data_IF_248947968607
#
_entry.id   IF_248947968607
#
_cell.length_a   1.000
_cell.length_b   1.000
_cell.length_c   1.000
_cell.angle_alpha   90.00
_cell.angle_beta   90.00
_cell.angle_gamma   90.00
#
_symmetry.space_group_name_H-M   'P 1'
#
loop_
_entity.id
_entity.type
_entity.pdbx_description
1 polymer ?
#
# COMPACT_ATOMS: atom_id res chain seq x y z
N UNK A 1 15.69 -2.67 -1.68
CA UNK A 1 14.19 -2.05 -1.99
C UNK A 1 14.18 -1.28 -3.66
N UNK A 2 15.18 -0.86 -3.93
CA UNK A 2 15.17 -0.04 -5.23
C UNK A 2 13.77 1.08 -5.36
N UNK A 3 13.82 1.99 -4.86
CA UNK A 3 12.55 2.71 -4.63
C UNK A 3 12.49 3.54 -5.76
N UNK A 4 11.70 4.17 -6.54
CA UNK A 4 11.36 5.29 -7.55
C UNK A 4 10.47 5.99 -6.71
N UNK A 5 10.00 7.10 -6.73
CA UNK A 5 9.56 8.49 -6.31
C UNK A 5 8.98 9.56 -7.59
N UNK A 6 8.02 9.18 -7.46
CA UNK A 6 7.91 10.32 -9.11
C UNK A 6 6.47 11.60 -8.32
N UNK A 7 6.99 12.84 -8.05
CA UNK A 7 6.19 13.46 -7.83
C UNK A 7 4.86 13.73 -8.88
N UNK A 8 3.49 13.81 -8.21
CA UNK A 8 2.72 14.58 -8.89
C UNK A 8 2.16 15.51 -8.81
N UNK A 9 2.60 16.46 -8.88
CA UNK A 9 2.22 17.94 -9.20
C UNK A 9 1.04 18.35 -8.76
N UNK A 10 0.51 17.97 -9.80
CA UNK A 10 -1.37 18.20 -9.80
C UNK A 10 -2.08 17.51 -8.41
N UNK A 11 -1.98 16.46 -7.84
CA UNK A 11 -2.08 16.13 -6.45
C UNK A 11 -1.43 16.90 -5.11
N UNK A 12 -0.45 17.69 -5.46
CA UNK A 12 0.33 18.03 -4.68
C UNK A 12 -0.92 19.45 -3.92
N UNK A 13 -1.06 19.46 -2.45
CA UNK A 13 -1.69 20.90 -1.88
C UNK A 13 -0.55 21.74 -1.58
N UNK A 14 -1.23 22.89 -0.54
CA UNK A 14 -0.12 23.91 0.23
C UNK A 14 0.56 23.10 1.04
N UNK A 15 -0.26 22.15 1.98
CA UNK A 15 0.49 21.25 2.82
C UNK A 15 0.80 20.23 2.70
N UNK A 16 0.94 19.34 1.13
CA UNK A 16 1.14 18.18 0.87
C UNK A 16 1.77 17.76 -0.24
N UNK A 17 2.93 17.34 -0.36
CA UNK A 17 3.86 16.46 -1.52
C UNK A 17 2.78 15.36 -1.52
N UNK A 18 2.68 14.90 -2.94
CA UNK A 18 1.91 13.03 -3.54
C UNK A 18 3.03 12.60 -4.19
N UNK A 19 3.43 11.71 -3.71
CA UNK A 19 4.33 10.63 -5.21
C UNK A 19 3.54 9.64 -5.65
N UNK A 20 4.23 9.82 -6.55
CA UNK A 20 3.45 8.50 -6.99
C UNK A 20 4.72 7.06 -6.74
N UNK A 21 4.69 6.15 -6.19
CA UNK A 21 6.45 5.49 -5.84
C UNK A 21 6.12 3.90 -6.28
N UNK A 22 7.50 3.45 -6.06
CA UNK A 22 7.51 1.93 -6.49
C UNK A 22 8.66 1.20 -5.86
N UNK A 23 8.54 0.12 -5.58
CA UNK A 23 9.59 -0.23 -4.33
C UNK A 23 9.52 -1.97 -5.09
N UNK A 24 11.03 -2.68 -4.83
CA UNK A 24 10.98 -4.26 -5.12
C UNK A 24 10.30 -4.82 -4.40
N UNK A 25 9.12 -6.01 -4.67
CA UNK A 25 9.07 -6.85 -3.63
C UNK A 25 10.17 -7.99 -3.62
N UNK A 26 10.12 -9.46 -2.72
CA UNK A 26 10.99 -10.08 -2.37
C UNK A 26 11.72 -11.02 -3.75
N UNK A 27 10.78 -11.03 -4.99
CA UNK A 27 11.10 -11.30 -5.71
C UNK A 27 11.85 -10.66 -6.98
N UNK A 28 12.48 -10.72 -7.20
CA UNK A 28 13.18 -10.05 -8.08
C UNK A 28 12.46 -9.19 -9.54
N UNK A 29 11.29 -9.92 -9.82
CA UNK A 29 10.73 -9.43 -10.71
C UNK A 29 9.14 -8.87 -10.53
N UNK A 30 8.85 -8.42 -9.26
CA UNK A 30 7.77 -8.00 -9.07
C UNK A 30 8.28 -6.49 -8.56
N UNK A 31 7.35 -5.52 -8.15
CA UNK A 31 7.47 -4.24 -7.70
C UNK A 31 6.05 -4.07 -6.88
N UNK A 32 6.09 -3.11 -5.68
CA UNK A 32 4.65 -2.86 -5.25
C UNK A 32 5.08 -1.34 -5.67
N UNK A 33 3.40 -0.96 -5.77
CA UNK A 33 3.33 0.33 -6.26
C UNK A 33 2.33 1.07 -5.25
N UNK A 34 2.24 2.41 -5.37
CA UNK A 34 1.34 3.06 -4.24
C UNK A 34 1.49 4.35 -4.56
N UNK A 35 0.35 5.26 -3.53
CA UNK A 35 0.65 6.99 -3.46
C UNK A 35 0.95 7.53 -2.48
N UNK A 36 2.05 7.84 -1.78
CA UNK A 36 2.61 8.12 -0.61
C UNK A 36 2.07 9.75 -0.83
N UNK A 37 1.92 10.49 0.57
CA UNK A 37 1.30 11.42 0.66
C UNK A 37 2.55 12.02 2.21
N UNK A 38 3.21 13.02 1.81
CA UNK A 38 3.91 13.70 2.75
C UNK A 38 3.97 15.01 3.21
N UNK A 39 3.75 15.33 4.62
CA UNK A 39 3.70 16.75 4.75
C UNK A 39 5.05 17.45 4.15
N UNK A 40 4.36 18.97 3.90
CA UNK A 40 5.47 19.68 3.28
C UNK A 40 6.45 20.48 4.11
N UNK A 41 5.58 20.93 5.99
CA UNK A 41 6.33 21.40 6.63
C UNK A 41 7.40 20.34 7.10
N UNK A 42 8.57 21.23 7.71
CA UNK A 42 9.95 20.47 8.40
C UNK A 42 9.48 20.00 9.89
N UNK A 43 9.66 18.46 9.89
CA UNK A 43 9.35 17.83 11.31
C UNK A 43 9.31 16.40 10.76
N UNK A 44 9.10 15.24 12.12
CA UNK A 44 9.04 13.80 11.49
C UNK A 44 7.76 14.06 12.42
N UNK A 45 7.06 12.87 11.55
CA UNK A 45 5.60 12.56 11.44
C UNK A 45 5.32 10.84 11.62
N UNK A 46 4.83 10.28 12.31
CA UNK A 46 3.99 9.26 12.47
C UNK A 46 3.58 8.55 10.85
N UNK A 47 3.34 7.74 10.06
CA UNK A 47 2.94 6.97 9.07
C UNK A 47 2.09 6.01 9.39
N UNK A 48 1.02 5.92 8.23
CA UNK A 48 0.24 5.28 7.68
C UNK A 48 0.14 4.32 7.06
N UNK A 49 0.05 2.78 6.78
CA UNK A 49 0.44 1.86 5.80
C UNK A 49 -1.44 1.89 5.51
N UNK A 50 -1.73 2.20 4.87
CA UNK A 50 -2.95 2.05 3.82
C UNK A 50 -3.37 0.85 3.52
N UNK A 51 -3.91 -0.33 3.35
CA UNK A 51 -4.07 -1.17 2.27
C UNK A 51 -5.59 -1.76 2.09
N UNK A 52 -5.34 -2.19 0.47
CA UNK A 52 -6.43 -1.81 -0.04
C UNK A 52 -7.36 -3.08 0.42
N UNK A 53 -8.90 -2.57 0.00
CA UNK A 53 -10.16 -3.48 0.25
C UNK A 53 -10.10 -4.13 -1.11
N UNK A 54 -10.75 -5.28 -1.38
CA UNK A 54 -10.91 -6.11 -2.82
C UNK A 54 -10.89 -4.95 -4.21
N UNK A 55 -10.50 -6.01 -5.12
CA UNK A 55 -10.89 -4.75 -6.44
C UNK A 55 -9.64 -4.69 -6.89
N UNK A 56 -9.52 -3.67 -8.34
CA UNK A 56 -8.66 -3.70 -9.47
C UNK A 56 -8.67 -2.38 -9.54
N UNK A 57 -8.12 -1.40 -8.94
CA UNK A 57 -8.37 -0.09 -9.02
C UNK A 57 -7.09 1.04 -9.10
N UNK A 58 -6.78 2.49 -9.86
CA UNK A 58 -6.53 3.49 -9.04
C UNK A 58 -6.61 4.13 -7.92
N UNK A 59 -5.41 4.59 -7.55
CA UNK A 59 -5.62 5.21 -6.08
C UNK A 59 -5.30 6.62 -6.16
N UNK A 60 -5.83 7.37 -5.39
CA UNK A 60 -5.60 9.16 -5.10
C UNK A 60 -4.72 9.52 -4.13
N UNK A 61 -4.09 8.40 -3.20
CA UNK A 61 -4.03 9.37 -1.97
C UNK A 61 -4.89 9.45 -1.20
N UNK A 62 -4.11 10.23 0.68
CA UNK A 62 -5.12 10.50 1.61
C UNK A 62 -4.21 11.95 1.75
N UNK A 63 -4.09 13.10 0.69
CA UNK A 63 -3.37 14.33 0.99
C UNK A 63 -3.86 14.94 2.19
N UNK A 64 -5.27 15.07 1.89
CA UNK A 64 -6.36 15.17 3.48
C UNK A 64 -5.94 14.94 4.71
N UNK A 65 -5.55 13.56 4.78
CA UNK A 65 -5.06 13.57 6.20
C UNK A 65 -3.72 13.52 6.42
N UNK A 66 -2.86 13.52 5.94
CA UNK A 66 -1.61 13.67 5.24
C UNK A 66 -1.28 14.89 5.76
N UNK A 67 -2.12 16.26 5.68
CA UNK A 67 -2.02 17.75 6.02
C UNK A 67 -2.50 17.62 7.59
N UNK A 68 -3.02 16.68 8.09
CA UNK A 68 -3.65 16.83 9.79
C UNK A 68 -1.71 16.32 10.30
N UNK A 69 -0.67 16.14 9.87
CA UNK A 69 0.64 15.56 10.02
C UNK A 69 1.00 14.04 10.08
N UNK A 70 0.27 13.30 9.01
CA UNK A 70 0.70 12.43 8.79
C UNK A 70 1.69 11.95 7.37
N UNK A 71 2.48 11.07 7.60
CA UNK A 71 2.95 10.15 6.26
C UNK A 71 2.07 9.31 6.25
N UNK A 72 1.33 8.97 4.59
CA UNK A 72 0.22 8.07 4.47
C UNK A 72 0.34 7.30 2.61
N UNK A 73 0.88 6.16 3.30
CA UNK A 73 1.40 5.71 2.09
C UNK A 73 0.01 4.34 1.71
N UNK A 74 -0.34 4.59 0.72
CA UNK A 74 -2.02 3.87 0.13
C UNK A 74 -1.16 2.75 -0.77
N UNK A 75 -1.07 1.64 -0.68
CA UNK A 75 -0.44 1.13 -1.39
C UNK A 75 -1.68 0.13 -2.38
N UNK A 76 -1.08 -0.68 -3.88
CA UNK A 76 -1.90 -1.58 -4.51
C UNK A 76 -1.18 -2.77 -4.30
N UNK A 77 -1.60 -4.13 -4.64
CA UNK A 77 -1.07 -5.33 -3.85
C UNK A 77 -0.81 -6.26 -5.51
N UNK A 78 -1.79 -5.60 -6.51
CA UNK A 78 -1.24 -6.60 -7.68
C UNK A 78 -0.16 -6.47 -8.91
N UNK A 79 0.71 -5.47 -7.99
CA UNK A 79 2.12 -5.31 -9.02
C UNK A 79 2.04 -4.76 -10.35
N UNK A 80 1.01 -3.69 -9.90
CA UNK A 80 0.79 -2.97 -11.33
C UNK A 80 0.69 -1.29 -10.49
N UNK A 81 1.05 -0.49 -11.59
CA UNK A 81 0.81 1.08 -11.28
C UNK A 81 -0.49 1.45 -10.94
N UNK A 82 -0.72 2.62 -10.04
CA UNK A 82 -1.86 2.39 -9.24
C UNK A 82 -1.79 3.97 -10.13
N UNK A 83 -1.42 4.43 -11.15
CA UNK A 83 -1.85 5.69 -11.58
C UNK A 83 -2.65 5.56 -13.09
N UNK A 84 -2.90 4.71 -13.39
CA UNK A 84 -3.45 4.24 -14.65
C UNK A 84 -4.91 4.06 -15.13
N UNK A 85 -5.18 4.36 -16.38
CA UNK A 85 -6.12 4.63 -16.49
C UNK A 85 -7.36 3.49 -16.71
N UNK A 86 -8.53 4.01 -15.70
CA UNK A 86 -9.48 3.22 -15.74
C UNK A 86 -9.81 1.91 -16.30
N UNK A 87 -9.94 2.20 -17.37
CA UNK A 87 -10.03 1.08 -18.77
C UNK A 87 -8.82 -0.28 -18.21
N UNK A 88 -7.98 0.24 -18.20
CA UNK A 88 -6.74 -0.69 -18.13
C UNK A 88 -7.22 -1.43 -16.56
N UNK A 89 -7.59 -1.25 -15.79
CA UNK A 89 -7.98 -1.78 -14.66
C UNK A 89 -9.51 -2.62 -14.86
N UNK A 90 -10.18 -2.23 -15.52
CA UNK A 90 -11.37 -3.20 -16.01
C UNK A 90 -11.04 -3.95 -16.91
N UNK A 91 -9.99 -3.81 -17.78
CA UNK A 91 -9.52 -5.21 -18.67
C UNK A 91 -8.65 -6.26 -17.57
N UNK A 92 -8.19 -5.44 -16.97
CA UNK A 92 -7.66 -6.55 -15.94
C UNK A 92 -8.20 -7.59 -14.62
N UNK A 93 -9.39 -6.79 -14.59
CA UNK A 93 -10.43 -7.11 -13.78
C UNK A 93 -11.15 -8.23 -14.23
N UNK A 94 -11.30 -7.99 -15.42
CA UNK A 94 -12.03 -9.30 -16.39
C UNK A 94 -11.60 -10.15 -16.66
N UNK A 95 -9.94 -9.98 -16.81
CA UNK A 95 -9.00 -10.90 -17.53
C UNK A 95 -7.98 -11.58 -16.97
N UNK A 96 -6.82 -11.17 -16.82
CA UNK A 96 -5.35 -11.53 -16.13
C UNK A 96 -5.72 -11.89 -14.41
N UNK A 97 -6.66 -10.75 -14.05
CA UNK A 97 -6.61 -10.91 -12.58
C UNK A 97 -7.80 -11.55 -11.86
N UNK A 98 -8.66 -11.89 -13.03
CA UNK A 98 -10.18 -12.07 -12.52
C UNK A 98 -10.23 -13.04 -11.68
N UNK A 99 -11.04 -13.01 -10.06
CA UNK A 99 -10.67 -14.10 -9.19
C UNK A 99 -9.21 -14.09 -8.80
N UNK A 100 -7.96 -13.47 -8.64
CA UNK A 100 -6.86 -13.14 -8.35
C UNK A 100 -7.25 -13.63 -6.94
N UNK A 101 -7.82 -13.68 -5.75
CA UNK A 101 -8.14 -13.95 -4.29
C UNK A 101 -7.73 -15.67 -4.48
N UNK A 102 -8.29 -16.60 -5.41
CA UNK A 102 -7.80 -17.93 -5.51
C UNK A 102 -6.93 -18.58 -5.96
N UNK A 103 -6.07 -17.71 -6.51
CA UNK A 103 -4.52 -17.70 -7.55
C UNK A 103 -3.77 -18.58 -6.69
N UNK A 104 -3.20 -19.68 -6.94
CA UNK A 104 -2.47 -21.05 -6.52
C UNK A 104 -3.26 -21.20 -4.73
N UNK A 105 -4.53 -21.14 -4.29
CA UNK A 105 -4.89 -21.74 -3.29
C UNK A 105 -3.91 -22.84 -3.14
N UNK A 106 -4.11 -24.04 -3.72
CA UNK A 106 -3.16 -25.18 -3.69
C UNK A 106 -1.74 -25.04 -3.35
N UNK A 107 -1.17 -24.48 -3.55
CA UNK A 107 0.22 -24.18 -3.29
C UNK A 107 0.77 -22.93 -2.46
N UNK A 108 0.99 -23.32 -1.15
CA UNK A 108 1.59 -22.27 -0.03
C UNK A 108 2.43 -21.46 -0.61
N UNK A 109 3.41 -21.94 -1.74
CA UNK A 109 4.68 -21.55 -1.75
C UNK A 109 4.53 -20.10 -3.13
N UNK A 110 3.38 -20.66 -4.04
CA UNK A 110 3.18 -19.73 -4.92
C UNK A 110 1.56 -19.11 -4.76
N UNK A 111 0.97 -19.31 -3.63
CA UNK A 111 -0.08 -18.90 -2.67
C UNK A 111 0.05 -17.45 -3.62
N UNK A 112 -1.11 -16.92 -4.07
CA UNK A 112 -1.00 -14.94 -4.40
C UNK A 112 -0.91 -14.11 -3.13
N UNK A 113 -1.66 -14.29 -2.26
CA UNK A 113 -1.44 -13.62 -1.15
C UNK A 113 0.11 -13.58 -0.11
N UNK A 114 0.73 -14.68 -0.58
CA UNK A 114 2.01 -14.56 0.20
C UNK A 114 3.06 -13.43 -0.07
N UNK A 115 2.45 -13.38 -2.07
CA UNK A 115 3.13 -12.18 -2.08
C UNK A 115 2.96 -10.92 -1.56
N UNK A 116 1.69 -10.98 -1.72
CA UNK A 116 0.91 -9.26 -0.80
C UNK A 116 1.62 -8.97 0.51
N UNK A 117 1.82 -10.53 1.30
CA UNK A 117 1.97 -10.18 2.59
C UNK A 117 3.51 -9.83 2.57
N UNK A 118 4.44 -10.16 1.73
CA UNK A 118 5.67 -9.99 1.76
C UNK A 118 5.64 -8.90 1.22
N UNK A 119 5.01 -7.58 0.21
CA UNK A 119 5.10 -6.34 -0.41
C UNK A 119 4.46 -5.82 0.50
N UNK A 120 3.61 -6.22 1.17
CA UNK A 120 2.98 -5.16 2.35
C UNK A 120 4.11 -5.02 3.49
N UNK A 121 4.78 -5.69 3.90
CA UNK A 121 6.15 -5.58 4.92
C UNK A 121 7.60 -5.16 4.16
N UNK A 122 7.29 -5.07 2.55
CA UNK A 122 8.47 -4.37 1.98
C UNK A 122 7.79 -2.77 1.69
N UNK A 123 6.26 -2.39 2.02
CA UNK A 123 5.98 -1.25 2.11
C UNK A 123 6.49 -0.73 3.56
N UNK A 124 6.82 -1.32 4.57
CA UNK A 124 6.72 -0.90 6.06
C UNK A 124 8.34 -0.78 5.82
N UNK A 125 9.35 -1.46 5.28
CA UNK A 125 10.59 -1.45 4.89
C UNK A 125 10.99 0.31 3.93
N UNK A 126 10.19 -0.07 3.38
CA UNK A 126 10.22 1.73 2.42
C UNK A 126 9.52 3.06 3.15
N UNK A 127 8.99 2.81 4.01
CA UNK A 127 8.27 3.92 5.07
C UNK A 127 9.81 3.80 5.89
N UNK A 128 10.34 3.09 6.52
CA UNK A 128 11.46 2.78 7.26
C UNK A 128 12.52 3.60 6.74
N UNK A 129 12.82 4.04 5.36
CA UNK A 129 13.52 4.46 4.68
C UNK A 129 13.56 5.84 4.04
N UNK A 130 12.52 6.65 4.77
CA UNK A 130 11.66 8.55 4.89
C UNK A 130 12.33 9.37 5.82
N UNK A 131 12.92 10.25 5.36
CA UNK A 131 13.91 11.21 6.37
C UNK A 131 12.96 11.74 7.71
N UNK A 132 11.14 11.83 7.09
CA UNK A 132 10.47 12.97 8.00
C UNK A 132 10.04 11.60 8.49
N UNK A 133 10.34 10.19 8.46
CA UNK A 133 9.59 9.35 9.39
C UNK A 133 9.88 9.39 11.16
N UNK A 134 8.61 9.65 12.38
CA UNK A 134 9.46 9.58 13.51
C UNK A 134 9.15 8.00 13.87
N UNK A 135 9.13 6.94 13.17
CA UNK A 135 9.36 5.39 13.87
C UNK A 135 7.78 5.15 14.15
N UNK A 136 6.80 5.90 14.35
CA UNK A 136 5.58 5.76 14.90
C UNK A 136 4.76 4.95 13.89
N UNK A 137 4.06 3.82 13.05
CA UNK A 137 3.67 3.13 12.38
C UNK A 137 2.06 2.85 12.54
N UNK A 138 1.39 2.93 11.85
CA UNK A 138 -0.06 2.33 11.76
C UNK A 138 -0.81 1.44 10.71
N UNK A 139 -1.01 0.50 10.75
CA UNK A 139 -1.85 -0.13 9.44
C UNK A 139 -3.54 -0.35 9.51
N UNK A 140 -3.88 0.74 8.56
CA UNK A 140 -5.10 0.82 8.14
C UNK A 140 -6.07 0.23 6.94
N UNK A 141 -6.87 -0.21 7.04
CA UNK A 141 -8.00 -0.91 6.13
C UNK A 141 -8.94 -1.34 6.37
N UNK A 142 -10.11 -1.92 5.11
CA UNK A 142 -11.51 -2.08 5.51
C UNK A 142 -11.31 -3.31 4.37
N UNK A 143 -12.55 -4.45 5.21
CA UNK A 143 -12.32 -5.63 4.33
C UNK A 143 -11.62 -6.39 4.19
N UNK A 144 -11.00 -7.10 3.15
CA UNK A 144 -9.53 -7.42 2.53
C UNK A 144 -8.47 -6.66 2.83
N UNK A 145 -8.76 -5.10 2.98
CA UNK A 145 -7.70 -4.41 3.64
C UNK A 145 -7.63 -4.42 4.93
N UNK A 146 -8.86 -4.77 5.66
CA UNK A 146 -8.96 -5.28 7.25
C UNK A 146 -8.30 -6.35 7.56
N UNK A 147 -8.31 -7.79 6.81
CA UNK A 147 -7.54 -8.78 7.02
C UNK A 147 -6.00 -8.48 6.34
N UNK A 148 -5.77 -7.92 5.22
CA UNK A 148 -4.35 -7.57 5.45
C UNK A 148 -3.71 -6.52 6.51
N UNK A 149 -4.29 -5.43 7.22
CA UNK A 149 -3.60 -4.63 8.29
C UNK A 149 -3.54 -5.62 9.68
N UNK A 150 -4.30 -6.76 9.72
CA UNK A 150 -3.76 -7.16 11.20
C UNK A 150 -3.32 -8.84 10.64
N UNK A 151 -2.51 -9.17 9.63
CA UNK A 151 -1.85 -9.95 9.15
C UNK A 151 -0.55 -9.11 9.03
N UNK A 152 -0.23 -8.30 8.62
CA UNK A 152 0.89 -7.07 8.73
C UNK A 152 1.24 -6.84 10.42
N UNK A 153 0.33 -6.46 11.37
CA UNK A 153 0.88 -6.18 12.36
C UNK A 153 1.29 -7.13 13.15
N UNK A 154 0.57 -8.65 12.71
CA UNK A 154 0.95 -10.36 13.51
C UNK A 154 2.49 -10.31 12.86
N UNK A 155 2.67 -9.99 11.80
CA UNK A 155 4.18 -10.08 10.67
C UNK A 155 4.85 -9.13 11.52
N UNK A 156 5.08 -8.03 11.47
CA UNK A 156 6.47 -7.21 11.77
C UNK A 156 5.56 -6.51 13.14
N UNK A 157 6.49 -6.73 14.21
CA UNK A 157 6.59 -6.31 15.05
C UNK A 157 6.77 -4.45 15.17
N UNK A 158 7.27 -3.78 13.98
CA UNK A 158 7.31 -2.31 13.95
C UNK A 158 6.53 -1.92 13.53
N UNK A 159 5.00 -2.43 13.38
CA UNK A 159 3.46 -1.91 13.65
C UNK A 159 2.89 -1.14 14.98
N UNK A 160 2.89 -0.20 15.48
CA UNK A 160 2.43 0.01 16.66
C UNK A 160 0.86 0.43 16.98
N UNK A 161 0.74 0.29 15.74
CA UNK A 161 -1.15 0.38 15.72
C UNK A 161 -2.05 -0.08 14.80
N UNK A 162 -2.87 -0.45 14.81
CA UNK A 162 -3.81 -0.87 13.68
C UNK A 162 -5.74 -0.55 13.84
N UNK A 163 -5.64 -0.21 12.60
CA UNK A 163 -6.99 -0.32 12.55
C UNK A 163 -7.38 -1.14 11.76
N UNK A 164 -8.96 -1.75 11.58
CA UNK A 164 -9.12 -2.15 10.74
C UNK A 164 -10.54 -2.62 11.13
N UNK A 165 -11.28 -2.17 9.55
CA UNK A 165 -12.93 -2.12 9.98
C UNK A 165 -13.41 -3.76 8.92
N UNK A 166 -14.52 -4.43 9.73
CA UNK A 166 -14.91 -5.26 8.73
C UNK A 166 -14.13 -6.18 8.18
N UNK A 167 -13.16 -6.90 9.04
CA UNK A 167 -12.14 -7.55 7.88
C UNK A 167 -12.61 -9.12 7.53
N UNK A 168 -12.32 -9.34 5.93
CA UNK A 168 -12.35 -10.66 5.47
C UNK A 168 -11.53 -11.44 5.99
N UNK A 169 -11.57 -12.30 6.68
CA UNK A 169 -10.48 -13.27 7.54
C UNK A 169 -10.76 -14.62 7.01
N UNK A 170 -12.55 -15.01 6.55
CA UNK A 170 -12.74 -16.19 6.31
C UNK A 170 -14.07 -16.74 6.08
N UNK A 171 -14.65 -16.63 5.12
CA UNK A 171 -15.85 -17.21 4.79
C UNK A 171 -16.26 -18.30 4.12
#
# INVERSE_FOLDING_TARGET
LEPIMTLLPERCTDKVNVYHVSFANNDYASRMYGILCVPKASGEYPAILKVPGAGIRAYNGEAERAGKGFIILEIGIHGIPVNLTGDVYHRLYNGALKNYHSFNMDNRDKYYYKRVYTGCVRAIDFIYTLPEFNGNLATFGGSQGGALSIVIAGLDARVKGLVSFYPALCD
#
